data_IF_132991341421
#
_entry.id   IF_132991341421
#
_cell.length_a   1.000
_cell.length_b   1.000
_cell.length_c   1.000
_cell.angle_alpha   90.00
_cell.angle_beta   90.00
_cell.angle_gamma   90.00
#
_symmetry.space_group_name_H-M   'P 1'
#
loop_
_entity.id
_entity.type
_entity.pdbx_description
1 polymer ?
#
# COMPACT_ATOMS: atom_id res chain seq x y z
N UNK A 1 -11.77 -47.45 -19.83
CA UNK A 1 -10.61 -46.83 -19.03
C UNK A 1 -9.95 -45.85 -19.87
N UNK A 2 -9.59 -45.94 -21.25
CA UNK A 2 -8.82 -44.75 -21.85
C UNK A 2 -9.20 -43.72 -21.75
N UNK A 3 -11.08 -43.28 -21.77
CA UNK A 3 -11.21 -41.85 -21.44
C UNK A 3 -11.12 -41.48 -20.68
N UNK A 4 -10.80 -41.95 -19.37
CA UNK A 4 -11.04 -41.49 -18.20
C UNK A 4 -9.29 -40.77 -18.19
N UNK A 5 -8.39 -41.40 -18.51
CA UNK A 5 -7.04 -41.63 -18.61
C UNK A 5 -7.16 -40.07 -19.11
N UNK A 6 -7.35 -39.52 -20.64
CA UNK A 6 -7.61 -38.26 -21.16
C UNK A 6 -7.83 -37.31 -20.50
N UNK A 7 -9.55 -37.37 -19.68
CA UNK A 7 -9.24 -36.59 -18.76
C UNK A 7 -8.63 -36.02 -17.79
N UNK A 8 -7.91 -36.97 -17.00
CA UNK A 8 -6.71 -36.62 -16.03
C UNK A 8 -5.67 -35.64 -16.75
N UNK A 9 -5.65 -36.55 -18.14
CA UNK A 9 -4.34 -36.14 -18.45
C UNK A 9 -4.80 -34.38 -18.94
N UNK A 10 -5.83 -34.14 -20.09
CA UNK A 10 -6.41 -32.16 -19.91
C UNK A 10 -6.69 -31.52 -18.65
N UNK A 11 -7.02 -32.15 -17.67
CA UNK A 11 -7.33 -31.34 -16.60
C UNK A 11 -6.29 -30.50 -15.39
N UNK A 12 -4.45 -31.90 -15.65
CA UNK A 12 -3.58 -31.55 -15.30
C UNK A 12 -2.56 -30.65 -16.27
N UNK A 13 -3.15 -30.25 -17.77
CA UNK A 13 -2.44 -29.57 -18.56
C UNK A 13 -3.07 -28.16 -18.15
N UNK A 14 -4.02 -28.00 -18.03
CA UNK A 14 -4.93 -26.60 -17.84
C UNK A 14 -4.38 -26.50 -16.35
N UNK A 15 -4.24 -26.78 -15.70
CA UNK A 15 -3.80 -26.30 -14.20
C UNK A 15 -2.30 -26.06 -13.98
N UNK A 16 -1.66 -26.54 -14.96
CA UNK A 16 -0.10 -26.13 -15.03
C UNK A 16 0.13 -25.01 -16.23
N UNK A 17 -1.09 -24.30 -16.50
CA UNK A 17 -1.11 -22.91 -17.30
C UNK A 17 -1.30 -21.46 -17.06
N UNK A 18 -2.49 -22.03 -15.97
CA UNK A 18 -2.68 -20.78 -15.81
C UNK A 18 -1.37 -19.58 -14.53
N UNK A 19 -0.50 -18.98 -15.13
CA UNK A 19 0.38 -17.97 -14.32
C UNK A 19 -0.79 -17.29 -13.68
N UNK A 20 -1.43 -17.72 -12.72
CA UNK A 20 -1.83 -16.42 -11.70
C UNK A 20 -0.37 -15.46 -11.19
N UNK A 21 -0.75 -14.12 -11.87
CA UNK A 21 0.01 -13.17 -11.69
C UNK A 21 -0.25 -12.25 -10.42
N UNK A 22 0.55 -11.96 -9.87
CA UNK A 22 1.16 -11.00 -8.52
C UNK A 22 0.83 -9.95 -8.97
N UNK A 23 -0.31 -8.81 -8.41
CA UNK A 23 -0.44 -7.63 -8.54
C UNK A 23 0.28 -6.69 -7.42
N UNK A 24 1.38 -5.61 -8.44
CA UNK A 24 2.43 -5.03 -6.99
C UNK A 24 1.63 -3.48 -7.75
N UNK A 25 1.70 -3.24 -6.17
CA UNK A 25 1.62 -1.49 -5.95
C UNK A 25 3.22 -1.20 -5.77
N UNK A 26 3.46 -0.02 -6.17
CA UNK A 26 4.37 0.67 -5.88
C UNK A 26 3.49 2.11 -5.25
N UNK A 27 4.10 2.99 -4.40
CA UNK A 27 3.99 4.23 -3.76
C UNK A 27 4.83 5.41 -3.58
N UNK A 28 4.99 5.95 -4.32
CA UNK A 28 5.83 7.00 -4.58
C UNK A 28 5.05 8.40 -2.66
N UNK A 29 5.81 7.70 -1.93
CA UNK A 29 4.74 9.12 -0.13
C UNK A 29 5.34 10.10 -1.03
N UNK A 30 4.87 11.10 -0.45
CA UNK A 30 5.27 12.60 0.04
C UNK A 30 4.64 13.08 1.05
N UNK A 31 5.74 13.47 2.30
CA UNK A 31 4.77 13.56 3.63
C UNK A 31 5.47 15.52 3.41
N UNK A 32 4.81 16.17 4.29
CA UNK A 32 4.61 17.21 4.30
C UNK A 32 4.67 17.67 5.99
N UNK A 33 4.85 18.39 6.72
CA UNK A 33 5.06 19.25 7.81
C UNK A 33 5.71 19.85 7.92
N UNK A 34 4.96 21.22 8.35
CA UNK A 34 5.28 22.91 8.22
C UNK A 34 5.80 22.46 9.99
N UNK A 35 5.56 22.29 10.88
CA UNK A 35 5.79 22.73 12.12
C UNK A 35 6.47 21.59 13.37
N UNK A 36 7.55 21.09 12.16
CA UNK A 36 8.83 20.70 13.22
C UNK A 36 9.32 20.78 14.79
N UNK A 37 8.76 20.32 15.50
CA UNK A 37 9.63 20.30 17.36
C UNK A 37 10.50 19.29 16.74
N UNK A 38 10.25 18.11 16.77
CA UNK A 38 11.08 16.94 15.99
C UNK A 38 10.39 16.31 15.33
N UNK A 39 9.20 16.21 14.44
CA UNK A 39 8.54 15.04 13.88
C UNK A 39 8.86 13.92 13.33
N UNK A 40 8.20 12.59 14.11
CA UNK A 40 8.75 11.43 13.15
C UNK A 40 7.66 10.82 12.87
N UNK A 41 7.58 10.26 11.66
CA UNK A 41 6.66 9.73 10.85
C UNK A 41 7.02 8.22 10.95
N UNK A 42 5.96 6.92 10.98
CA UNK A 42 5.76 5.98 10.26
C UNK A 42 4.89 5.48 9.58
N UNK A 43 5.20 5.44 8.28
CA UNK A 43 4.40 4.89 6.90
C UNK A 43 4.45 4.15 6.89
N UNK A 44 2.99 3.17 6.28
CA UNK A 44 3.04 1.48 6.46
C UNK A 44 1.98 1.88 4.47
N UNK A 45 2.96 0.91 3.83
CA UNK A 45 2.07 0.51 2.52
C UNK A 45 1.16 -0.39 3.35
N UNK A 46 -0.28 -0.55 2.91
CA UNK A 46 -1.07 -1.86 3.45
C UNK A 46 -1.96 -2.29 2.30
N UNK A 47 -2.40 -3.73 2.73
CA UNK A 47 -3.37 -4.28 1.92
C UNK A 47 -4.84 -4.21 2.95
N UNK A 48 -5.74 -4.03 2.27
CA UNK A 48 -7.03 -4.20 3.76
C UNK A 48 -7.50 -5.46 3.15
N UNK A 49 -7.19 -6.78 4.02
CA UNK A 49 -8.12 -7.39 3.58
C UNK A 49 -10.04 -7.48 4.56
N UNK A 50 -10.80 -8.76 4.84
CA UNK A 50 -12.07 -8.41 4.68
C UNK A 50 -12.42 -7.68 6.50
N UNK A 51 -11.07 -7.60 7.17
CA UNK A 51 -10.84 -6.80 8.29
C UNK A 51 -11.66 -5.32 8.28
N UNK A 52 -12.10 -4.59 9.91
CA UNK A 52 -12.82 -3.55 10.17
C UNK A 52 -11.70 -2.76 11.18
N UNK A 53 -10.39 -2.92 10.62
CA UNK A 53 -8.98 -2.65 11.51
C UNK A 53 -8.48 -1.06 11.00
N UNK A 54 -8.33 -0.19 11.38
CA UNK A 54 -7.38 0.89 10.30
C UNK A 54 -6.14 0.29 10.31
N UNK A 55 -5.87 -0.73 10.65
CA UNK A 55 -4.24 -0.78 10.99
C UNK A 55 -4.31 -2.51 11.43
N UNK A 56 -3.85 -3.38 10.86
CA UNK A 56 -2.74 -4.94 10.65
C UNK A 56 -1.88 -5.06 10.43
N UNK A 57 -1.01 -5.48 11.04
CA UNK A 57 0.42 -5.68 11.34
C UNK A 57 0.53 -6.45 10.12
N UNK A 58 -0.23 -8.06 9.63
CA UNK A 58 -0.22 -9.24 8.88
C UNK A 58 -0.50 -8.46 7.43
N UNK A 59 -1.33 -7.71 7.23
CA UNK A 59 -1.77 -6.46 6.44
C UNK A 59 -0.43 -5.70 5.20
N UNK A 60 0.25 -5.82 6.02
CA UNK A 60 1.47 -4.62 6.15
C UNK A 60 2.76 -5.23 4.72
N UNK A 61 2.30 -4.65 3.87
CA UNK A 61 3.44 -4.65 2.67
C UNK A 61 4.51 -4.42 2.48
N UNK A 62 4.59 -2.88 2.92
CA UNK A 62 6.14 -2.24 3.15
C UNK A 62 5.79 -1.12 4.50
N UNK A 63 7.29 -0.77 4.82
CA UNK A 63 7.08 0.57 5.85
C UNK A 63 8.36 1.03 5.80
N UNK A 64 8.51 2.04 6.28
CA UNK A 64 9.33 3.18 6.60
C UNK A 64 9.37 4.32 7.80
N UNK A 65 10.47 4.57 8.52
CA UNK A 65 10.69 5.29 9.43
C UNK A 65 11.02 6.43 8.95
N UNK A 66 10.68 7.67 9.26
CA UNK A 66 10.62 9.13 8.82
C UNK A 66 11.49 10.05 9.78
N UNK A 67 12.41 10.66 10.12
CA UNK A 67 12.60 12.14 11.18
C UNK A 67 12.27 13.03 9.99
N UNK A 68 11.56 13.87 10.04
CA UNK A 68 11.61 15.25 9.94
C UNK A 68 12.69 16.01 10.27
N UNK A 69 13.88 16.08 9.64
CA UNK A 69 14.69 17.28 10.20
C UNK A 69 14.34 18.93 9.72
N UNK A 70 14.96 19.68 9.04
CA UNK A 70 14.83 20.88 8.90
C UNK A 70 14.03 21.39 7.43
N UNK A 71 14.22 20.01 6.51
CA UNK A 71 13.07 19.99 6.05
C UNK A 71 12.12 19.63 6.25
N UNK A 72 10.97 20.27 5.28
CA UNK A 72 9.10 20.30 5.32
C UNK A 72 8.85 19.45 5.09
N UNK A 73 9.69 18.27 3.66
CA UNK A 73 8.97 17.65 2.70
C UNK A 73 10.44 16.24 3.03
N UNK A 74 9.25 15.14 2.81
CA UNK A 74 9.89 13.99 2.97
C UNK A 74 9.44 12.86 1.60
N UNK A 75 10.20 12.23 0.84
CA UNK A 75 9.75 11.34 0.00
C UNK A 75 10.24 9.77 0.54
N UNK A 76 9.08 9.11 0.48
CA UNK A 76 9.57 7.80 0.40
C UNK A 76 8.75 6.83 -0.73
N UNK A 77 9.95 5.83 -0.77
CA UNK A 77 9.47 4.81 -1.78
C UNK A 77 8.77 3.31 -1.14
N UNK A 78 7.90 2.80 -1.39
CA UNK A 78 7.47 1.80 -0.55
C UNK A 78 6.46 0.89 -1.88
N UNK A 79 7.11 -0.78 -2.33
CA UNK A 79 6.41 -1.57 -2.48
C UNK A 79 5.85 -2.73 -1.75
N UNK A 80 5.00 -3.02 -2.60
CA UNK A 80 3.93 -4.34 -2.05
C UNK A 80 3.73 -5.16 -3.14
N UNK A 81 3.58 -6.71 -3.58
CA UNK A 81 3.04 -7.74 -4.03
C UNK A 81 2.03 -8.34 -3.84
N UNK A 82 1.41 -9.01 -3.74
CA UNK A 82 0.55 -9.81 -3.61
C UNK A 82 -0.40 -10.57 -4.60
N UNK A 83 -1.06 -11.76 -4.43
CA UNK A 83 -1.76 -12.39 -5.37
C UNK A 83 -3.01 -12.18 -4.59
N UNK A 84 -4.31 -11.86 -5.00
CA UNK A 84 -5.50 -11.71 -4.48
C UNK A 84 -6.57 -11.95 -5.90
N UNK A 85 -7.46 -12.74 -5.21
CA UNK A 85 -8.65 -13.06 -6.67
C UNK A 85 -9.95 -11.55 -6.38
N UNK A 86 -10.11 -11.47 -5.40
CA UNK A 86 -10.81 -10.22 -5.02
C UNK A 86 -10.10 -8.86 -5.32
N UNK A 87 -9.05 -8.35 -5.85
CA UNK A 87 -8.27 -7.55 -6.32
C UNK A 87 -7.95 -7.01 -4.97
N UNK A 88 -6.71 -6.35 -4.63
CA UNK A 88 -6.19 -5.87 -3.70
C UNK A 88 -7.06 -3.98 -3.53
N UNK A 89 -6.98 -3.76 -2.12
CA UNK A 89 -7.51 -2.73 -1.44
C UNK A 89 -6.39 -1.91 -0.74
N UNK A 90 -5.23 -1.25 -1.35
CA UNK A 90 -4.06 -0.73 -0.73
C UNK A 90 -4.05 0.64 -0.48
N UNK A 91 -4.06 1.01 0.62
CA UNK A 91 -3.78 1.86 1.25
C UNK A 91 -2.28 2.03 1.94
N UNK A 92 -2.46 3.39 2.40
CA UNK A 92 -1.18 4.11 3.18
C UNK A 92 -1.91 4.65 4.24
N UNK A 93 -1.22 4.16 5.80
CA UNK A 93 -1.42 4.17 6.99
C UNK A 93 -0.06 5.18 7.60
N UNK A 94 -0.39 6.27 8.30
CA UNK A 94 1.01 7.38 8.64
C UNK A 94 0.43 7.13 10.69
N UNK A 95 1.43 7.09 10.90
CA UNK A 95 1.51 7.63 12.44
C UNK A 95 2.77 8.47 12.86
N UNK A 96 2.25 9.79 13.18
CA UNK A 96 3.41 10.72 12.96
C UNK A 96 2.85 11.93 14.47
N UNK A 97 4.30 12.39 14.40
CA UNK A 97 4.29 13.81 15.69
C UNK A 97 4.62 14.83 14.94
N UNK A 98 3.95 14.99 13.83
CA UNK A 98 3.59 16.46 13.08
C UNK A 98 2.58 16.77 13.36
N UNK A 99 2.83 17.17 15.08
CA UNK A 99 1.46 18.50 15.70
C UNK A 99 2.60 19.46 16.66
N UNK A 100 1.68 20.61 16.57
CA UNK A 100 1.84 21.99 17.90
C UNK A 100 1.98 21.62 19.43
N UNK A 101 1.31 19.91 19.64
CA UNK A 101 1.32 19.76 21.11
C UNK A 101 2.23 18.57 21.18
N UNK A 102 3.28 18.96 22.11
CA UNK A 102 4.09 17.83 22.79
C UNK A 102 3.43 16.41 23.44
N UNK A 103 4.44 15.19 22.68
CA UNK A 103 3.94 14.17 22.95
C UNK A 103 2.84 13.14 22.36
N UNK A 104 2.28 14.15 21.29
CA UNK A 104 0.77 13.62 21.01
C UNK A 104 1.68 13.26 19.74
N UNK A 105 0.86 11.85 19.30
CA UNK A 105 1.26 10.79 18.02
C UNK A 105 -0.21 10.95 17.42
N UNK A 106 -0.42 11.10 16.07
CA UNK A 106 -1.27 10.96 15.33
C UNK A 106 -1.35 10.34 14.27
N UNK A 107 -2.70 9.54 13.65
CA UNK A 107 -2.84 8.78 12.42
C UNK A 107 -3.37 8.71 11.58
N UNK A 108 -3.10 8.80 10.56
CA UNK A 108 -4.14 9.09 9.58
C UNK A 108 -4.36 7.96 7.93
N UNK A 109 -4.93 7.55 7.73
CA UNK A 109 -5.08 6.64 6.26
C UNK A 109 -5.54 6.90 5.41
N UNK A 110 -4.98 6.96 4.27
CA UNK A 110 -5.24 7.54 2.79
C UNK A 110 -5.61 5.83 2.37
N UNK A 111 -6.34 5.96 1.74
CA UNK A 111 -7.23 4.70 0.90
C UNK A 111 -6.50 4.84 -0.73
N UNK A 112 -5.78 3.83 -1.05
CA UNK A 112 -5.36 4.32 -3.09
C UNK A 112 -6.48 3.72 -3.76
N UNK A 113 -6.77 2.25 -3.48
CA UNK A 113 -7.77 2.20 -4.35
C UNK A 113 -8.80 1.40 -3.33
N UNK A 114 -9.74 0.90 -4.15
CA UNK A 114 -10.91 0.40 -3.09
C UNK A 114 -10.91 -1.70 -3.89
N UNK A 115 -10.30 -1.57 -5.16
CA UNK A 115 -10.32 -3.24 -5.82
C UNK A 115 -9.43 -2.94 -6.98
N UNK A 116 -8.18 -3.55 -7.07
CA UNK A 116 -7.13 -3.33 -7.55
C UNK A 116 -6.53 -4.58 -8.45
N UNK A 117 -6.89 -4.88 -9.88
CA UNK A 117 -6.63 -6.16 -10.03
C UNK A 117 -5.55 -6.26 -11.36
N UNK A 118 -4.75 -5.30 -11.27
CA UNK A 118 -3.27 -4.82 -12.36
C UNK A 118 -2.47 -3.24 -11.68
N UNK A 119 -1.27 -3.99 -11.44
CA UNK A 119 0.34 -3.38 -10.88
C UNK A 119 0.00 -2.00 -11.91
N UNK A 120 -0.08 -0.85 -10.36
CA UNK A 120 0.34 0.27 -10.22
C UNK A 120 1.00 1.45 -9.48
N UNK A 121 1.18 2.53 -10.03
CA UNK A 121 2.25 3.43 -9.48
C UNK A 121 1.58 4.73 -8.88
N UNK A 122 1.49 4.43 -7.35
CA UNK A 122 1.09 5.89 -7.08
C UNK A 122 1.92 6.74 -6.12
N UNK A 123 1.47 7.79 -6.60
CA UNK A 123 1.86 9.30 -5.88
C UNK A 123 1.25 9.78 -5.29
N UNK A 124 1.42 9.85 -3.95
CA UNK A 124 0.53 9.94 -3.29
C UNK A 124 1.07 11.38 -2.06
N UNK A 125 0.24 12.67 -1.83
CA UNK A 125 1.39 13.81 -1.16
C UNK A 125 0.18 13.83 -0.06
N UNK A 126 0.73 13.50 0.99
CA UNK A 126 -0.03 14.15 2.65
C UNK A 126 0.33 15.00 3.07
N UNK A 127 -0.30 16.00 3.32
CA UNK A 127 0.00 17.31 4.97
C UNK A 127 -0.62 17.06 5.75
N UNK A 128 0.85 16.09 6.77
CA UNK A 128 0.20 16.18 8.11
C UNK A 128 -0.26 16.55 8.92
N UNK A 129 -0.04 18.03 8.66
CA UNK A 129 -0.58 19.66 9.04
C UNK A 129 -2.20 19.71 9.27
N UNK A 130 -2.53 19.25 7.85
CA UNK A 130 -4.05 19.36 7.82
C UNK A 130 -4.83 18.58 7.64
N UNK A 131 -3.93 17.00 7.59
CA UNK A 131 -4.38 15.54 7.93
C UNK A 131 -5.35 15.69 6.39
N UNK A 132 -4.33 15.83 5.15
CA UNK A 132 -5.00 15.82 3.99
C UNK A 132 -4.15 14.96 2.72
N UNK A 133 -4.92 14.20 1.69
CA UNK A 133 -3.63 13.62 0.77
C UNK A 133 -4.79 14.15 -0.65
N UNK A 134 -3.61 13.96 -1.48
CA UNK A 134 -4.09 13.80 -3.14
C UNK A 134 -3.02 12.62 -3.74
N UNK A 135 -4.11 11.97 -4.25
CA UNK A 135 -3.81 10.60 -5.01
C UNK A 135 -3.34 10.50 -6.40
N UNK A 136 -2.48 10.05 -6.73
CA UNK A 136 -2.43 10.50 -8.41
C UNK A 136 -1.73 8.58 -8.94
N UNK A 137 -2.75 8.26 -9.84
CA UNK A 137 -1.95 7.12 -9.91
C UNK A 137 -1.80 6.31 -11.72
N UNK A 138 -1.08 5.57 -12.22
CA UNK A 138 -0.81 5.42 -13.12
C UNK A 138 -0.55 3.51 -13.01
N UNK A 139 -1.69 2.85 -14.34
CA UNK A 139 -1.26 1.65 -14.41
C UNK A 139 -0.11 1.07 -15.29
N UNK A 140 0.84 0.29 -14.71
CA UNK A 140 2.04 -0.24 -14.96
C UNK A 140 1.54 -1.34 -16.21
N UNK A 141 1.81 -0.80 -17.22
CA UNK A 141 1.86 -1.73 -18.29
C UNK A 141 3.37 -2.76 -18.50
N UNK A 142 3.35 -4.04 -18.36
CA UNK A 142 4.41 -5.22 -18.49
C UNK A 142 4.54 -5.54 -19.83
#
# INVERSE_FOLDING_TARGET
MKILLLLFVLAGFVAGTTRFESIRVNARVILRCKSPRVPTARVFLMESDFSNYPFDEDDTFDFGIYNFGEVPEKVLYLTGEEFEISGLEPYIYVSHSCTSESNTMKSFAVRLMSSMYLSRVFTVTIDLDEETADVVSRTLYH
#
